data_IF_412820733602
#
_entry.id   IF_412820733602
#
_cell.length_a   1.000
_cell.length_b   1.000
_cell.length_c   1.000
_cell.angle_alpha   90.00
_cell.angle_beta   90.00
_cell.angle_gamma   90.00
#
_symmetry.space_group_name_H-M   'P 1'
#
loop_
_entity.id
_entity.type
_entity.pdbx_description
1 polymer ?
#
# COMPACT_ATOMS: atom_id res chain seq x y z
N UNK A 1 25.73 -9.78 -2.31
CA UNK A 1 24.53 -8.74 -3.20
C UNK A 1 24.28 -8.68 -4.87
N UNK A 2 25.38 -8.57 -5.09
CA UNK A 2 25.22 -8.65 -6.79
C UNK A 2 25.16 -9.58 -7.03
N UNK A 3 25.14 -10.90 -7.05
CA UNK A 3 24.66 -12.33 -7.45
C UNK A 3 22.92 -11.88 -7.38
N UNK A 4 22.56 -11.89 -5.80
CA UNK A 4 20.73 -11.65 -6.03
C UNK A 4 20.59 -10.67 -7.27
N UNK A 5 20.98 -9.62 -7.11
CA UNK A 5 20.84 -8.28 -8.06
C UNK A 5 20.67 -9.09 -9.61
N UNK A 6 21.63 -9.78 -9.89
CA UNK A 6 21.54 -10.71 -11.31
C UNK A 6 20.38 -11.86 -11.39
N UNK A 7 20.44 -12.36 -10.35
CA UNK A 7 19.43 -13.59 -9.74
C UNK A 7 18.13 -12.49 -10.73
N UNK A 8 17.58 -11.64 -9.57
CA UNK A 8 16.18 -11.07 -9.74
C UNK A 8 16.17 -10.14 -11.18
N UNK A 9 17.56 -9.93 -11.59
CA UNK A 9 17.47 -8.93 -13.05
C UNK A 9 16.69 -9.81 -14.22
N UNK A 10 17.25 -11.18 -13.71
CA UNK A 10 17.08 -12.46 -15.32
C UNK A 10 15.68 -12.93 -14.90
N UNK A 11 14.88 -12.53 -13.46
CA UNK A 11 13.02 -12.70 -13.26
C UNK A 11 12.43 -12.31 -13.92
N UNK A 12 11.36 -12.75 -14.44
CA UNK A 12 10.06 -11.91 -14.62
C UNK A 12 9.31 -10.73 -14.06
N UNK A 13 10.23 -10.53 -12.98
CA UNK A 13 10.02 -9.32 -11.96
C UNK A 13 10.39 -8.17 -12.80
N UNK A 14 11.25 -8.02 -13.43
CA UNK A 14 11.38 -6.95 -14.42
C UNK A 14 10.51 -7.11 -15.77
N UNK A 15 9.20 -7.42 -16.26
CA UNK A 15 8.67 -7.34 -17.10
C UNK A 15 8.02 -6.07 -17.69
N UNK A 16 7.94 -5.59 -18.08
CA UNK A 16 7.46 -4.19 -18.31
C UNK A 16 6.32 -3.83 -17.52
N UNK A 17 5.68 -2.74 -17.35
CA UNK A 17 3.95 -2.77 -16.56
C UNK A 17 3.68 -3.44 -15.66
N UNK A 18 4.34 -5.14 -15.36
CA UNK A 18 4.21 -5.68 -14.01
C UNK A 18 3.51 -4.97 -12.90
N UNK A 19 4.38 -4.25 -12.39
CA UNK A 19 3.87 -3.52 -11.41
C UNK A 19 2.63 -2.86 -11.36
N UNK A 20 2.34 -1.80 -12.67
CA UNK A 20 1.07 -1.12 -13.08
C UNK A 20 0.28 -2.07 -12.72
N UNK A 21 0.41 -3.24 -13.58
CA UNK A 21 -1.01 -4.08 -13.74
C UNK A 21 -1.52 -5.06 -12.24
N UNK A 22 -0.18 -5.12 -11.40
CA UNK A 22 -0.37 -5.80 -10.23
C UNK A 22 -1.23 -4.86 -9.01
N UNK A 23 -0.48 -3.61 -8.86
CA UNK A 23 -1.07 -2.51 -8.18
C UNK A 23 -2.61 -2.30 -8.74
N UNK A 24 -2.91 -2.21 -9.90
CA UNK A 24 -4.27 -2.13 -10.72
C UNK A 24 -5.46 -3.49 -10.42
N UNK A 25 -4.72 -4.78 -10.46
CA UNK A 25 -5.68 -5.37 -9.76
C UNK A 25 -5.67 -5.80 -8.47
N UNK A 26 -4.74 -5.40 -7.66
CA UNK A 26 -5.25 -5.02 -6.20
C UNK A 26 -5.72 -4.68 -5.79
N UNK A 27 -5.92 -3.37 -5.96
CA UNK A 27 -6.99 -2.20 -5.88
C UNK A 27 -8.23 -2.69 -6.18
N UNK A 28 -8.40 -2.85 -7.66
CA UNK A 28 -9.85 -3.55 -8.09
C UNK A 28 -10.15 -4.54 -6.83
N UNK A 29 -8.89 -5.71 -6.74
CA UNK A 29 -10.24 -6.56 -5.44
C UNK A 29 -10.74 -5.81 -4.06
N UNK A 30 -9.65 -4.87 -4.04
CA UNK A 30 -10.21 -4.14 -2.92
C UNK A 30 -11.99 -3.55 -2.68
N UNK A 31 -11.56 -2.41 -4.20
CA UNK A 31 -12.78 -1.80 -4.05
C UNK A 31 -14.08 -3.31 -4.69
N UNK A 32 -13.80 -4.20 -5.32
CA UNK A 32 -15.01 -5.42 -5.31
C UNK A 32 -15.61 -5.75 -4.06
N UNK A 33 -14.51 -6.25 -3.64
CA UNK A 33 -14.76 -6.68 -1.74
C UNK A 33 -15.00 -5.82 -0.74
N UNK A 34 -14.79 -4.55 -0.61
CA UNK A 34 -15.01 -3.95 0.48
C UNK A 34 -16.74 -3.09 -0.12
N UNK A 35 -16.65 -2.95 -1.49
CA UNK A 35 -18.24 -2.49 -2.10
C UNK A 35 -18.91 -3.77 -1.87
N UNK A 36 -18.89 -4.71 -1.88
CA UNK A 36 -19.62 -6.06 -1.53
C UNK A 36 -20.24 -6.01 -0.09
N UNK A 37 -19.54 -5.87 0.52
CA UNK A 37 -19.72 -5.90 2.10
C UNK A 37 -20.91 -4.80 2.65
N UNK A 38 -20.75 -3.78 1.50
CA UNK A 38 -21.76 -2.61 2.11
C UNK A 38 -23.11 -2.84 1.80
N UNK A 39 -23.27 -3.64 1.02
CA UNK A 39 -24.49 -4.33 0.86
C UNK A 39 -25.11 -4.50 2.09
N UNK A 40 -24.98 -5.00 3.21
CA UNK A 40 -25.42 -6.09 4.18
C UNK A 40 -25.05 -5.02 5.53
N UNK A 41 -26.26 -5.80 6.77
CA UNK A 41 -26.37 -4.49 7.75
C UNK A 41 -25.49 -4.64 8.51
N UNK A 42 -24.59 -6.19 8.77
CA UNK A 42 -23.63 -6.19 9.47
C UNK A 42 -22.01 -5.07 9.15
N UNK A 43 -22.10 -4.71 8.15
CA UNK A 43 -21.02 -3.91 7.55
C UNK A 43 -21.78 -2.40 7.90
N UNK A 44 -22.99 -1.87 7.81
CA UNK A 44 -23.16 -0.87 7.70
C UNK A 44 -23.28 -0.64 9.62
N UNK A 45 -23.03 -1.58 10.22
CA UNK A 45 -23.13 -1.10 11.89
C UNK A 45 -21.84 -1.03 11.86
N UNK A 46 -20.50 -1.74 11.55
CA UNK A 46 -19.16 -1.73 11.39
C UNK A 46 -19.14 -0.32 10.86
N UNK A 47 -19.44 0.73 10.24
CA UNK A 47 -18.96 1.50 9.41
C UNK A 47 -19.61 2.77 10.19
N UNK A 48 -20.66 2.49 11.35
CA UNK A 48 -20.89 3.47 12.62
C UNK A 48 -19.78 4.43 12.82
N UNK A 49 -18.50 3.93 13.69
CA UNK A 49 -17.44 4.73 14.31
C UNK A 49 -16.49 5.49 13.46
N UNK A 50 -16.18 4.84 11.68
CA UNK A 50 -15.75 5.68 10.64
C UNK A 50 -16.26 6.83 10.37
N UNK A 51 -17.79 6.87 9.97
CA UNK A 51 -18.68 7.77 9.23
C UNK A 51 -18.52 8.98 9.94
N UNK A 52 -19.23 8.41 11.47
CA UNK A 52 -19.86 9.54 12.57
C UNK A 52 -18.25 10.71 13.26
N UNK A 53 -17.29 9.98 12.69
CA UNK A 53 -16.00 10.87 13.60
C UNK A 53 -15.26 11.26 12.24
N UNK A 54 -15.71 10.58 10.88
CA UNK A 54 -14.95 11.00 9.45
C UNK A 54 -15.19 12.04 9.24
N UNK A 55 -14.20 13.56 8.47
CA UNK A 55 -14.46 14.89 8.54
C UNK A 55 -15.01 15.00 7.36
N UNK A 56 -14.92 14.04 6.49
CA UNK A 56 -15.45 14.20 5.10
C UNK A 56 -16.68 13.33 4.83
N UNK A 57 -16.80 12.61 5.80
CA UNK A 57 -18.38 11.27 5.52
C UNK A 57 -19.26 11.41 6.50
N UNK A 58 -19.13 12.60 7.65
CA UNK A 58 -20.08 12.55 8.51
C UNK A 58 -21.71 12.94 7.68
N UNK A 59 -21.60 13.57 7.10
CA UNK A 59 -22.59 13.60 6.13
C UNK A 59 -24.07 12.83 5.69
N UNK A 60 -23.09 11.62 5.49
CA UNK A 60 -23.78 10.81 4.83
C UNK A 60 -25.12 10.06 5.75
N UNK A 61 -24.53 9.92 7.38
CA UNK A 61 -25.66 9.69 8.27
C UNK A 61 -27.09 10.79 8.23
N UNK A 62 -26.95 11.96 8.33
CA UNK A 62 -28.13 13.01 8.05
C UNK A 62 -28.84 12.92 6.97
N UNK A 63 -27.93 12.32 5.80
CA UNK A 63 -28.45 12.59 4.54
C UNK A 63 -29.55 11.19 4.24
N UNK A 64 -28.51 9.73 4.53
CA UNK A 64 -28.98 8.76 3.85
C UNK A 64 -29.03 7.97 5.01
N UNK A 65 -29.25 8.19 6.14
CA UNK A 65 -29.66 7.39 7.49
C UNK A 65 -28.09 5.83 7.49
N UNK A 66 -28.18 5.11 8.78
CA UNK A 66 -26.93 4.43 8.41
C UNK A 66 -27.12 3.32 7.24
N UNK A 67 -28.15 2.79 6.94
CA UNK A 67 -28.00 1.53 5.73
C UNK A 67 -28.07 2.39 4.53
N UNK A 68 -28.65 3.48 4.44
CA UNK A 68 -28.41 4.44 2.86
C UNK A 68 -26.88 4.72 2.94
N UNK A 69 -26.50 5.35 3.70
CA UNK A 69 -24.69 5.67 3.65
C UNK A 69 -24.48 4.60 3.47
N UNK A 70 -24.28 3.07 3.77
CA UNK A 70 -23.44 2.06 3.13
C UNK A 70 -23.57 1.85 1.97
N UNK A 71 -24.72 1.73 1.41
CA UNK A 71 -25.08 1.34 0.35
C UNK A 71 -24.74 2.56 -0.94
N UNK A 72 -24.58 3.57 0.32
CA UNK A 72 -24.47 4.58 -1.31
C UNK A 72 -22.80 4.56 -1.32
N UNK A 73 -21.71 4.28 -0.30
CA UNK A 73 -20.53 3.94 -0.23
C UNK A 73 -20.16 2.54 -1.27
N UNK A 74 -20.54 1.51 -0.97
CA UNK A 74 -21.24 0.33 -2.34
C UNK A 74 -21.13 0.64 -3.54
N UNK A 75 -22.04 1.39 -3.87
CA UNK A 75 -22.16 1.97 -4.95
C UNK A 75 -21.11 2.90 -5.28
N UNK A 76 -20.45 3.90 -4.85
CA UNK A 76 -18.96 4.38 -4.93
C UNK A 76 -17.98 4.13 -5.21
N UNK A 77 -17.61 2.57 -4.19
CA UNK A 77 -17.06 1.90 -4.54
C UNK A 77 -16.55 0.50 -5.64
N UNK A 78 -17.78 0.27 -6.03
CA UNK A 78 -18.10 -0.39 -6.99
C UNK A 78 -17.87 0.21 -8.33
N UNK A 79 -18.52 1.46 -8.63
CA UNK A 79 -18.42 2.13 -9.61
C UNK A 79 -16.68 2.70 -9.79
N UNK A 80 -15.73 3.05 -8.16
CA UNK A 80 -14.69 3.21 -8.32
C UNK A 80 -13.62 1.58 -8.71
N UNK A 81 -14.21 0.68 -8.64
CA UNK A 81 -13.50 -0.50 -8.98
C UNK A 81 -13.62 -1.04 -10.47
N UNK A 82 -14.92 -0.68 -10.84
CA UNK A 82 -15.42 -0.85 -12.36
C UNK A 82 -14.26 -0.17 -12.90
N UNK A 83 -14.36 1.51 -12.80
CA UNK A 83 -13.81 2.17 -13.47
C UNK A 83 -11.97 2.14 -13.91
N UNK A 84 -11.26 1.56 -12.56
CA UNK A 84 -9.95 0.67 -12.17
C UNK A 84 -9.67 -0.46 -13.30
N UNK A 85 -10.92 -1.27 -12.98
CA UNK A 85 -10.99 -2.65 -14.33
C UNK A 85 -10.84 -2.10 -15.49
N UNK A 86 -12.01 -1.15 -15.87
CA UNK A 86 -11.52 -0.76 -17.05
C UNK A 86 -10.62 -0.39 -17.54
N UNK A 87 -9.78 0.24 -16.64
CA UNK A 87 -8.48 0.85 -16.63
C UNK A 87 -7.12 0.21 -17.35
N UNK A 88 -7.23 -1.28 -17.71
CA UNK A 88 -6.53 -2.15 -17.63
C UNK A 88 -6.39 -1.76 -19.83
N UNK A 89 -7.49 -1.48 -20.25
CA UNK A 89 -7.84 -1.32 -21.47
C UNK A 89 -7.92 0.27 -22.03
N UNK A 90 -8.96 1.03 -21.04
CA UNK A 90 -9.12 2.05 -21.39
C UNK A 90 -8.40 3.14 -19.79
N UNK A 91 -7.57 3.46 -21.13
CA UNK A 91 -6.42 5.03 -19.39
C UNK A 91 -7.47 6.20 -19.04
N UNK A 92 -8.48 6.87 -19.63
CA UNK A 92 -8.96 7.41 -19.57
C UNK A 92 -10.07 6.79 -17.93
N UNK A 93 -10.59 5.80 -18.39
CA UNK A 93 -11.87 5.03 -17.11
C UNK A 93 -10.49 4.65 -15.86
N UNK A 94 -9.60 4.28 -16.56
CA UNK A 94 -8.15 4.16 -15.08
C UNK A 94 -7.96 5.45 -14.13
N UNK A 95 -7.54 6.45 -15.13
CA UNK A 95 -7.58 8.08 -14.29
C UNK A 95 -8.35 8.16 -13.63
N UNK A 96 -10.30 7.93 -14.03
CA UNK A 96 -11.01 8.35 -13.13
C UNK A 96 -11.12 7.62 -12.14
N UNK A 97 -10.79 6.09 -12.12
CA UNK A 97 -10.74 5.31 -11.37
C UNK A 97 -9.88 5.37 -10.27
N UNK A 98 -8.85 6.08 -10.64
CA UNK A 98 -7.40 6.54 -10.04
C UNK A 98 -8.15 7.67 -9.20
N UNK A 99 -8.67 8.24 -9.66
CA UNK A 99 -9.16 9.74 -8.94
C UNK A 99 -10.25 9.50 -7.75
N UNK A 100 -10.80 8.35 -7.81
CA UNK A 100 -11.92 8.14 -7.49
C UNK A 100 -11.59 6.93 -5.93
N UNK A 101 -10.36 6.24 -6.55
CA UNK A 101 -9.54 5.68 -5.23
C UNK A 101 -8.89 6.42 -3.99
N UNK A 102 -8.40 7.82 -5.00
CA UNK A 102 -7.57 8.99 -4.01
C UNK A 102 -8.66 9.59 -3.22
N UNK A 103 -9.56 9.81 -3.74
CA UNK A 103 -10.83 10.41 -2.88
C UNK A 103 -11.43 9.66 -1.63
N UNK A 104 -11.57 8.14 -1.62
CA UNK A 104 -11.83 7.57 -1.01
C UNK A 104 -10.64 6.93 0.15
N UNK A 105 -9.61 6.97 -0.37
CA UNK A 105 -8.65 6.82 0.49
C UNK A 105 -7.98 7.64 1.72
N UNK A 106 -8.09 9.18 1.02
CA UNK A 106 -7.87 9.90 1.45
C UNK A 106 -8.97 10.36 2.52
N UNK A 107 -10.50 10.23 2.08
CA UNK A 107 -11.60 10.35 3.04
C UNK A 107 -11.31 9.24 4.59
N UNK A 108 -10.85 8.15 4.40
CA UNK A 108 -10.37 7.30 5.17
C UNK A 108 -8.97 7.72 6.20
N UNK A 109 -7.99 7.65 5.29
CA UNK A 109 -7.16 7.91 6.18
C UNK A 109 -7.50 9.47 6.92
N UNK A 110 -8.17 10.56 6.83
CA UNK A 110 -8.40 11.59 7.29
C UNK A 110 -9.39 11.41 8.82
N UNK A 111 -9.78 10.14 8.67
CA UNK A 111 -10.72 9.78 10.33
C UNK A 111 -9.74 9.69 11.10
N UNK A 112 -8.65 9.02 11.12
CA UNK A 112 -7.66 8.59 11.68
C UNK A 112 -7.31 9.42 13.35
N UNK A 113 -7.16 11.00 12.77
CA UNK A 113 -6.91 11.73 13.77
C UNK A 113 -8.47 12.38 14.97
N UNK A 114 -9.47 11.67 14.26
CA UNK A 114 -10.96 12.70 14.85
C UNK A 114 -11.20 11.21 15.10
N UNK A 115 -10.94 9.95 15.39
CA UNK A 115 -11.42 8.53 15.92
C UNK A 115 -11.21 8.69 17.56
N UNK A 116 -12.28 8.42 18.30
CA UNK A 116 -11.95 7.98 19.79
C UNK A 116 -10.94 6.86 20.13
N UNK A 117 -10.07 7.27 20.66
CA UNK A 117 -9.81 5.65 21.29
C UNK A 117 -8.80 5.24 19.67
N UNK A 118 -8.04 6.15 18.81
CA UNK A 118 -7.09 6.17 17.62
C UNK A 118 -6.01 5.80 18.11
N UNK A 119 -5.24 5.36 19.41
CA UNK A 119 -4.12 5.08 20.11
C UNK A 119 -4.30 4.48 21.54
N UNK A 120 -3.90 3.38 21.64
CA UNK A 120 -4.29 2.63 22.50
C UNK A 120 -3.60 3.30 24.19
N UNK A 121 -4.55 3.90 24.64
CA UNK A 121 -4.27 3.79 26.13
C UNK A 121 -3.28 3.25 27.36
N UNK A 122 -3.53 1.59 26.92
CA UNK A 122 -3.30 1.09 27.87
C UNK A 122 -1.04 0.87 27.74
N UNK A 123 -1.15 1.43 26.62
CA UNK A 123 -0.15 1.40 26.03
C UNK A 123 0.30 2.90 26.06
N UNK A 124 -0.12 3.90 26.74
CA UNK A 124 0.47 5.85 26.88
C UNK A 124 0.20 5.94 25.49
N UNK A 125 -0.97 5.93 24.74
CA UNK A 125 -1.17 6.65 23.43
C UNK A 125 -0.47 6.89 22.34
N UNK A 126 -0.37 7.61 21.67
CA UNK A 126 0.56 7.56 20.38
C UNK A 126 1.81 7.01 20.59
N UNK A 127 2.87 6.47 20.25
CA UNK A 127 2.38 6.11 18.87
C UNK A 127 1.24 4.42 18.52
N UNK A 128 0.80 4.24 19.85
CA UNK A 128 0.06 2.77 19.86
C UNK A 128 -0.65 3.33 19.19
N UNK A 129 -1.14 2.22 18.56
CA UNK A 129 -2.26 2.21 17.16
C UNK A 129 -3.34 1.37 17.70
N UNK A 130 -4.79 1.89 17.96
CA UNK A 130 -5.54 0.93 18.30
C UNK A 130 -5.75 -0.23 17.14
N UNK A 131 -5.92 -1.60 17.88
CA UNK A 131 -5.50 -2.85 17.22
C UNK A 131 -7.16 -3.26 16.04
N UNK A 132 -8.13 -2.17 16.69
CA UNK A 132 -9.28 -2.86 15.88
C UNK A 132 -9.98 -1.81 14.41
N UNK A 133 -9.61 -0.65 14.71
CA UNK A 133 -9.89 1.02 13.86
C UNK A 133 -8.94 1.51 13.58
N UNK A 134 -8.10 2.26 14.24
CA UNK A 134 -6.58 2.73 13.49
C UNK A 134 -5.83 1.48 12.69
N UNK A 135 -5.57 0.84 13.02
CA UNK A 135 -4.31 -0.76 12.41
C UNK A 135 -5.02 -1.02 11.01
N UNK A 136 -6.58 -0.60 11.04
CA UNK A 136 -7.16 -1.14 10.08
C UNK A 136 -7.15 -0.16 9.14
N UNK A 137 -6.95 1.50 9.51
CA UNK A 137 -7.00 2.62 8.19
C UNK A 137 -5.77 2.96 8.37
N UNK A 138 -4.43 2.55 9.19
CA UNK A 138 -3.15 3.08 8.81
C UNK A 138 -2.73 2.88 7.27
N UNK A 139 -3.68 1.51 6.89
CA UNK A 139 -3.12 0.45 5.76
C UNK A 139 -3.20 1.53 4.67
N UNK A 140 -4.44 2.13 4.72
CA UNK A 140 -5.02 3.20 3.85
C UNK A 140 -4.03 4.13 2.97
N UNK A 141 -3.06 4.37 3.73
CA UNK A 141 -1.74 5.21 3.30
C UNK A 141 -1.13 4.37 2.47
N UNK A 142 -0.92 3.44 1.72
CA UNK A 142 -0.27 2.78 0.85
C UNK A 142 -1.53 2.47 -0.01
N UNK A 143 -2.28 2.51 0.03
CA UNK A 143 -3.87 2.25 -1.13
C UNK A 143 -3.71 3.65 -1.37
N UNK A 144 -3.64 4.72 -0.44
CA UNK A 144 -3.65 6.14 -1.02
C UNK A 144 -2.39 6.39 -1.94
N UNK A 145 -0.89 6.01 -2.13
CA UNK A 145 0.01 6.26 -2.46
C UNK A 145 -0.20 4.96 -3.34
N UNK A 146 -0.64 4.20 -3.96
CA UNK A 146 -0.76 3.11 -4.45
C UNK A 146 -1.62 3.92 -5.82
N UNK A 147 -2.80 4.65 -5.04
CA UNK A 147 -3.85 5.10 -6.26
C UNK A 147 -3.19 6.26 -7.02
N UNK A 148 -2.18 7.07 -5.57
CA UNK A 148 -1.51 8.15 -6.35
C UNK A 148 -0.66 7.74 -7.54
N UNK A 149 0.38 6.60 -7.64
CA UNK A 149 1.24 5.86 -8.65
C UNK A 149 -0.03 5.57 -9.47
N UNK A 150 -1.04 4.88 -9.86
CA UNK A 150 -1.79 4.98 -10.36
C UNK A 150 -2.28 6.11 -11.56
N UNK A 151 -2.63 6.67 -10.65
CA UNK A 151 -2.98 8.29 -11.35
C UNK A 151 -2.17 8.80 -12.26
N UNK A 152 -0.49 8.97 -11.64
CA UNK A 152 0.31 9.33 -12.22
C UNK A 152 0.70 8.36 -13.54
N UNK A 153 0.87 7.34 -13.56
CA UNK A 153 1.15 6.46 -14.85
C UNK A 153 0.13 6.50 -15.44
N UNK A 154 -1.13 6.50 -15.16
CA UNK A 154 -2.07 6.92 -16.40
C UNK A 154 -2.49 8.11 -16.81
N UNK A 155 -1.72 9.45 -16.37
CA UNK A 155 -1.40 10.39 -16.97
C UNK A 155 -0.46 10.53 -17.77
N UNK A 156 0.68 9.90 -17.44
CA UNK A 156 1.93 10.22 -18.48
C UNK A 156 1.30 9.19 -19.57
N UNK A 157 0.98 8.54 -19.60
CA UNK A 157 0.63 7.46 -20.81
C UNK A 157 -0.16 8.09 -21.68
N UNK A 158 -1.03 8.51 -20.90
CA UNK A 158 -2.15 9.74 -21.92
C UNK A 158 -1.22 11.08 -22.55
N UNK A 159 -0.57 11.70 -21.60
CA UNK A 159 0.00 12.97 -22.71
C UNK A 159 1.17 12.63 -23.57
N UNK A 160 1.52 11.07 -23.53
CA UNK A 160 1.72 10.78 -24.76
C UNK A 160 1.14 10.80 -25.96
N UNK A 161 -0.14 10.40 -25.96
CA UNK A 161 -0.93 10.46 -26.62
C UNK A 161 -0.70 11.26 -27.95
N UNK A 162 -0.37 11.34 -29.05
CA UNK A 162 -0.06 12.39 -30.33
C UNK A 162 -1.27 13.37 -30.51
N UNK A 163 -2.77 13.52 -29.74
CA UNK A 163 -3.76 14.34 -30.35
C UNK A 163 -4.98 14.38 -29.03
N UNK A 164 -4.28 15.57 -27.90
CA UNK A 164 -5.08 16.04 -26.93
C UNK A 164 -6.81 16.27 -27.41
N UNK A 165 -7.57 15.12 -27.44
CA UNK A 165 -9.06 15.90 -27.40
C UNK A 165 -10.03 16.09 -26.92
N UNK A 166 -9.86 16.40 -25.72
CA UNK A 166 -10.31 16.79 -24.67
C UNK A 166 -10.08 17.82 -23.98
N UNK A 167 -10.55 18.50 -22.73
CA UNK A 167 -10.50 19.23 -21.88
C UNK A 167 -9.71 18.45 -20.75
N UNK A 168 -10.08 17.33 -20.43
CA UNK A 168 -9.45 16.05 -19.84
C UNK A 168 -7.95 15.90 -20.08
N UNK A 169 -7.95 16.35 -21.10
CA UNK A 169 -6.02 15.72 -21.44
C UNK A 169 -5.66 17.29 -20.86
N UNK A 170 -6.12 18.30 -21.20
CA UNK A 170 -5.39 19.74 -20.95
C UNK A 170 -5.37 19.51 -19.54
N UNK A 171 -6.75 19.52 -18.78
CA UNK A 171 -5.87 19.36 -17.19
C UNK A 171 -4.72 18.03 -16.72
N UNK A 172 -4.88 16.82 -17.18
CA UNK A 172 -3.45 16.29 -17.09
C UNK A 172 -2.42 16.68 -17.52
N UNK A 173 -2.43 17.28 -18.09
CA UNK A 173 -1.34 18.18 -19.17
C UNK A 173 -0.88 19.62 -17.65
N UNK A 174 -1.74 19.62 -17.46
CA UNK A 174 -1.89 21.01 -16.76
C UNK A 174 -0.90 20.32 -15.32
N UNK A 175 -2.05 19.44 -14.81
CA UNK A 175 -1.47 18.42 -13.64
C UNK A 175 0.20 18.16 -13.53
N UNK A 176 0.36 17.41 -14.45
CA UNK A 176 1.89 17.43 -15.30
C UNK A 176 2.85 17.99 -14.82
N UNK A 177 2.53 19.56 -14.90
CA UNK A 177 3.42 20.42 -14.95
C UNK A 177 3.26 21.17 -13.41
N UNK A 178 2.64 20.49 -12.56
CA UNK A 178 2.56 20.74 -11.50
C UNK A 178 3.37 20.83 -10.07
N UNK A 179 3.92 19.72 -10.66
CA UNK A 179 5.44 19.18 -9.82
C UNK A 179 4.62 17.85 -9.23
N UNK A 180 3.67 17.50 -8.85
CA UNK A 180 2.54 16.16 -8.77
C UNK A 180 2.85 15.16 -9.13
N UNK A 181 3.89 15.12 -10.68
CA UNK A 181 4.57 13.95 -11.11
C UNK A 181 6.08 14.32 -11.07
N UNK A 182 6.46 14.92 -10.20
CA UNK A 182 8.09 15.07 -9.86
C UNK A 182 8.81 14.12 -9.81
N UNK A 183 9.78 13.28 -10.76
CA UNK A 183 10.54 12.16 -10.68
C UNK A 183 10.46 11.70 -9.42
N UNK A 184 9.85 10.30 -9.11
CA UNK A 184 10.58 9.73 -8.15
C UNK A 184 9.52 9.69 -6.89
N UNK A 185 8.36 10.67 -7.70
CA UNK A 185 7.00 11.33 -5.99
C UNK A 185 6.61 9.72 -5.56
N UNK A 186 6.02 8.91 -6.97
CA UNK A 186 5.43 7.99 -6.45
C UNK A 186 6.08 7.13 -5.78
N UNK A 187 7.00 6.96 -5.88
CA UNK A 187 8.28 5.77 -5.28
C UNK A 187 8.54 6.31 -3.96
N UNK A 188 8.51 7.31 -3.61
CA UNK A 188 9.12 8.12 -2.21
C UNK A 188 7.57 7.90 -1.37
N UNK A 189 6.36 8.13 -2.17
CA UNK A 189 5.14 7.89 -1.13
C UNK A 189 4.92 6.28 -0.98
N UNK A 190 5.10 5.80 -1.79
CA UNK A 190 4.82 3.95 -1.75
C UNK A 190 5.48 3.65 -0.72
N UNK A 191 7.12 3.87 -0.51
CA UNK A 191 8.12 3.92 0.47
C UNK A 191 8.10 4.23 1.39
N UNK A 192 7.51 5.22 1.61
CA UNK A 192 7.40 6.27 2.96
C UNK A 192 5.91 5.72 3.60
N UNK A 193 4.92 5.28 2.79
CA UNK A 193 4.03 4.95 3.34
C UNK A 193 4.12 3.39 4.38
N UNK A 194 4.67 2.28 3.32
CA UNK A 194 5.08 1.08 3.56
C UNK A 194 6.05 1.31 4.74
N UNK A 195 7.02 2.37 5.07
CA UNK A 195 7.37 2.68 6.35
C UNK A 195 6.77 2.73 7.68
N UNK A 196 5.70 3.78 7.15
CA UNK A 196 5.30 4.38 8.53
C UNK A 196 3.76 3.03 8.99
N UNK A 197 3.43 2.24 8.21
CA UNK A 197 2.93 0.71 8.02
C UNK A 197 3.63 -0.33 9.08
N UNK A 198 4.70 -0.65 8.35
CA UNK A 198 5.62 -1.43 9.71
C UNK A 198 6.74 -0.96 10.93
N UNK A 199 6.27 0.37 10.91
CA UNK A 199 7.14 0.69 12.07
C UNK A 199 5.86 1.27 13.31
N UNK A 200 4.30 1.16 12.99
CA UNK A 200 3.43 1.53 13.86
C UNK A 200 2.90 -0.07 14.07
N UNK A 201 2.89 -0.94 13.27
CA UNK A 201 2.89 -2.60 13.54
C UNK A 201 3.31 -3.15 14.39
N UNK A 202 4.93 -2.99 13.69
CA UNK A 202 5.97 -3.40 15.07
C UNK A 202 6.14 -2.77 16.38
N UNK A 203 5.62 -1.85 16.17
CA UNK A 203 5.21 -0.73 17.76
C UNK A 203 4.59 -1.72 19.00
N UNK A 204 3.29 -2.07 18.34
CA UNK A 204 1.98 -2.63 18.72
C UNK A 204 2.55 -3.78 19.30
N UNK A 205 3.22 -4.52 18.62
CA UNK A 205 3.95 -6.04 19.24
C UNK A 205 4.70 -5.98 20.71
N UNK A 206 5.16 -4.80 20.71
CA UNK A 206 5.79 -4.71 21.92
C UNK A 206 5.02 -4.46 23.02
N UNK A 207 3.58 -4.29 22.71
CA UNK A 207 2.40 -4.43 23.82
C UNK A 207 1.67 -5.36 24.33
N UNK A 208 1.39 -5.58 25.56
CA UNK A 208 0.21 -6.69 25.85
C UNK A 208 -1.15 -6.83 24.80
N UNK A 209 -1.69 -5.52 24.53
CA UNK A 209 -3.25 -5.70 23.89
C UNK A 209 -2.28 -6.11 21.76
N UNK A 210 -1.35 -5.80 21.62
CA UNK A 210 -1.04 -5.85 20.54
C UNK A 210 -0.59 -7.86 20.31
N UNK A 211 0.50 -8.12 21.34
CA UNK A 211 0.73 -9.28 21.07
C UNK A 211 -1.13 -10.31 21.09
N UNK A 212 -1.85 -9.67 22.26
CA UNK A 212 -3.43 -11.05 21.85
C UNK A 212 -3.86 -10.32 20.24
N UNK A 213 -3.93 -9.67 19.89
CA UNK A 213 -3.98 -8.80 18.64
C UNK A 213 -3.95 -9.80 17.52
N UNK A 214 -2.50 -10.54 17.62
CA UNK A 214 -1.71 -11.49 16.72
C UNK A 214 -2.48 -13.05 17.37
N UNK A 215 -3.03 -13.49 18.54
CA UNK A 215 -3.41 -14.86 18.98
C UNK A 215 -4.21 -15.38 17.37
N UNK A 216 -5.18 -15.07 16.43
CA UNK A 216 -5.86 -15.56 15.73
C UNK A 216 -5.15 -15.24 14.39
N UNK A 217 -4.31 -14.49 14.15
CA UNK A 217 -2.97 -14.66 12.63
C UNK A 217 -1.96 -16.06 13.18
N UNK A 218 -1.68 -16.14 14.12
CA UNK A 218 -0.48 -17.04 14.96
C UNK A 218 -0.84 -18.23 14.78
N UNK A 219 -1.80 -18.30 15.52
CA UNK A 219 -2.40 -19.95 16.05
C UNK A 219 -3.25 -20.50 14.91
N UNK A 220 -3.58 -19.51 13.11
CA UNK A 220 -4.04 -20.16 12.36
C UNK A 220 -3.33 -20.24 11.00
N UNK A 221 -2.33 -18.79 11.10
CA UNK A 221 -1.56 -18.83 10.02
C UNK A 221 -0.35 -20.55 9.82
N UNK A 222 -0.60 -20.68 8.59
CA UNK A 222 -0.06 -21.99 8.41
C UNK A 222 1.57 -22.10 7.95
N UNK A 223 2.25 -20.47 8.06
CA UNK A 223 3.71 -20.19 7.98
C UNK A 223 3.92 -19.52 9.49
N UNK A 224 2.96 -19.25 10.18
CA UNK A 224 3.36 -18.80 11.89
C UNK A 224 2.64 -19.69 12.99
N UNK A 225 2.54 -20.39 13.13
CA UNK A 225 2.15 -21.21 14.05
C UNK A 225 3.46 -21.79 15.01
N UNK A 226 4.52 -22.03 14.38
CA UNK A 226 5.40 -22.24 15.20
C UNK A 226 6.36 -21.63 16.12
N UNK A 227 5.98 -20.00 15.82
CA UNK A 227 6.07 -18.92 16.36
C UNK A 227 6.02 -19.21 17.93
N UNK A 228 4.51 -19.83 18.60
CA UNK A 228 4.18 -19.90 19.73
C UNK A 228 4.87 -21.25 20.21
N UNK A 229 5.29 -21.47 20.01
CA UNK A 229 6.29 -23.45 20.39
C UNK A 229 7.72 -22.77 20.95
N UNK A 230 7.91 -21.84 19.65
CA UNK A 230 8.85 -21.24 19.75
C UNK A 230 9.55 -20.38 20.73
N UNK A 231 8.70 -19.74 21.02
CA UNK A 231 8.66 -18.44 21.75
C UNK A 231 8.16 -17.85 22.53
N UNK A 232 7.10 -18.05 22.57
CA UNK A 232 5.88 -18.17 23.87
C UNK A 232 4.98 -17.48 23.52
N UNK A 233 3.58 -16.85 23.74
CA UNK A 233 3.08 -16.15 23.63
C UNK A 233 3.61 -14.59 23.39
N UNK A 234 4.02 -14.02 24.28
CA UNK A 234 4.64 -12.31 24.64
C UNK A 234 6.22 -12.52 23.07
N UNK A 235 6.51 -13.89 23.17
CA UNK A 235 8.37 -13.86 22.59
C UNK A 235 7.62 -13.89 21.22
N UNK A 236 6.72 -14.36 21.00
CA UNK A 236 6.56 -14.61 19.56
C UNK A 236 6.31 -13.30 18.88
N UNK A 237 5.07 -12.05 19.61
CA UNK A 237 4.56 -10.96 19.16
C UNK A 237 5.62 -10.29 19.03
N UNK A 238 7.07 -10.00 19.81
CA UNK A 238 8.18 -9.51 19.58
C UNK A 238 9.12 -9.66 19.01
N UNK A 239 8.94 -10.74 18.59
CA UNK A 239 10.00 -11.34 17.09
C UNK A 239 9.07 -11.04 16.03
N UNK A 240 7.95 -11.16 16.08
CA UNK A 240 7.44 -10.54 14.94
C UNK A 240 7.40 -8.43 14.85
N UNK A 241 7.84 -7.95 15.99
CA UNK A 241 7.41 -6.58 16.19
C UNK A 241 8.93 -6.05 15.29
N UNK A 242 9.73 -6.83 16.42
CA UNK A 242 11.61 -6.96 15.76
C UNK A 242 11.47 -7.12 14.33
N UNK A 243 11.14 -8.02 13.74
CA UNK A 243 11.22 -8.33 12.28
C UNK A 243 10.52 -7.10 11.34
N UNK A 244 9.47 -6.96 11.68
CA UNK A 244 8.63 -5.33 11.42
C UNK A 244 9.21 -4.21 11.09
N UNK A 245 10.58 -3.95 12.08
CA UNK A 245 10.91 -2.75 12.09
C UNK A 245 12.41 -3.18 11.87
N UNK A 246 13.05 -3.93 11.65
CA UNK A 246 13.98 -4.29 10.96
C UNK A 246 13.49 -4.40 9.11
N UNK A 247 12.58 -4.58 8.86
CA UNK A 247 11.83 -4.56 7.52
C UNK A 247 11.81 -2.88 7.29
N UNK A 248 11.39 -2.11 8.26
CA UNK A 248 10.91 -0.95 8.11
C UNK A 248 12.35 -0.09 8.09
N UNK A 249 13.47 -0.17 8.19
CA UNK A 249 14.94 0.49 8.65
C UNK A 249 15.44 0.05 7.53
N UNK A 250 15.10 -1.17 6.79
CA UNK A 250 15.95 -2.16 5.43
C UNK A 250 15.29 -1.09 4.12
N UNK A 251 14.01 -0.45 4.17
CA UNK A 251 12.97 0.00 3.63
C UNK A 251 13.47 1.71 3.09
N UNK A 252 13.44 1.99 4.73
CA UNK A 252 13.54 3.64 4.81
C UNK A 252 15.65 3.77 4.31
N UNK A 253 16.42 3.01 4.63
CA UNK A 253 17.90 3.11 4.11
C UNK A 253 17.54 2.45 2.52
N UNK A 254 16.22 2.31 1.96
CA UNK A 254 16.66 2.19 0.32
C UNK A 254 16.19 3.07 -0.38
N UNK A 255 16.08 4.70 0.36
CA UNK A 255 16.02 6.02 -0.42
C UNK A 255 17.43 6.46 -1.15
N UNK A 256 18.72 5.85 -0.11
CA UNK A 256 19.74 6.16 -0.21
C UNK A 256 20.26 5.07 -0.60
N UNK A 257 19.97 4.13 -0.64
CA UNK A 257 20.81 2.23 -0.78
C UNK A 257 20.04 1.78 -1.48
N UNK A 258 19.83 1.38 -2.81
CA UNK A 258 18.77 0.47 -3.51
C UNK A 258 19.13 -0.90 -3.10
N UNK A 259 20.03 -1.66 -2.80
CA UNK A 259 20.35 -2.39 -2.22
C UNK A 259 20.25 -3.35 -1.15
N UNK A 260 19.74 -2.01 0.31
CA UNK A 260 19.47 -2.33 1.30
C UNK A 260 17.68 -2.35 1.40
N UNK A 261 17.41 -1.19 0.47
CA UNK A 261 16.04 -1.49 -0.78
C UNK A 261 15.35 -2.43 -0.73
N UNK A 262 15.92 -3.22 -1.68
CA UNK A 262 16.02 -4.68 -2.39
C UNK A 262 15.45 -5.73 -1.17
N UNK A 263 16.25 -5.69 0.10
CA UNK A 263 16.26 -6.32 1.23
C UNK A 263 14.84 -6.07 1.98
N UNK A 264 15.18 -4.77 2.23
CA UNK A 264 13.17 -5.14 2.85
C UNK A 264 12.53 -5.12 2.11
N UNK A 265 12.54 -4.64 0.72
CA UNK A 265 10.98 -5.02 -0.34
C UNK A 265 11.04 -6.51 -0.23
N UNK A 266 12.00 -7.21 0.10
CA UNK A 266 11.94 -8.99 -0.07
C UNK A 266 11.20 -9.46 1.46
N UNK A 267 11.60 -8.55 2.46
CA UNK A 267 11.12 -8.84 3.98
C UNK A 267 9.64 -8.43 3.98
N UNK A 268 9.88 -7.06 2.90
CA UNK A 268 8.23 -7.67 3.08
C UNK A 268 7.10 -8.08 2.11
N UNK A 269 7.41 -8.61 0.88
CA UNK A 269 7.13 -9.52 0.32
C UNK A 269 6.93 -10.73 1.02
N UNK A 270 7.85 -11.26 2.28
CA UNK A 270 7.73 -12.20 2.77
C UNK A 270 6.65 -12.68 3.86
N UNK A 271 6.64 -11.06 4.53
CA UNK A 271 5.41 -10.55 5.48
C UNK A 271 4.37 -10.72 4.95
N UNK A 272 3.79 -9.95 3.86
CA UNK A 272 2.47 -10.04 3.04
C UNK A 272 2.39 -11.16 2.71
N UNK A 273 3.19 -12.33 1.79
CA UNK A 273 2.62 -13.62 1.83
C UNK A 273 2.42 -14.10 2.87
N UNK A 274 2.82 -14.17 4.31
CA UNK A 274 2.78 -14.98 5.07
C UNK A 274 1.11 -14.55 5.73
N UNK A 275 0.87 -13.30 5.73
CA UNK A 275 -0.67 -12.52 6.00
C UNK A 275 -1.48 -12.80 5.29
N UNK A 276 -0.99 -13.02 3.91
CA UNK A 276 -2.28 -13.44 3.00
C UNK A 276 -2.61 -15.13 3.04
N UNK A 277 -1.50 -16.05 3.37
CA UNK A 277 -1.81 -16.77 3.45
C UNK A 277 -2.47 -17.55 4.72
N UNK A 278 -3.36 -16.60 5.95
CA UNK A 278 -3.69 -16.74 6.65
C UNK A 278 -5.14 -17.03 6.62
N UNK A 279 -5.84 -16.22 5.68
CA UNK A 279 -6.76 -15.58 5.10
C UNK A 279 -8.19 -17.14 4.97
N UNK A 280 -7.68 -18.18 4.37
CA UNK A 280 -8.31 -19.29 4.29
C UNK A 280 -8.59 -20.12 5.63
N UNK A 281 -7.95 -20.09 6.53
CA UNK A 281 -7.66 -20.38 8.13
C UNK A 281 -8.35 -19.78 9.10
N UNK A 282 -8.95 -18.65 8.91
CA UNK A 282 -9.29 -17.74 9.92
C UNK A 282 -10.38 -18.03 10.38
N UNK A 283 -11.01 -18.33 11.13
CA UNK A 283 -12.14 -19.15 12.03
C UNK A 283 -13.20 -17.77 12.02
N UNK A 284 -14.33 -17.96 11.27
CA UNK A 284 -15.14 -17.29 11.20
C UNK A 284 -14.58 -15.63 10.63
N UNK A 285 -13.84 -15.83 9.23
CA UNK A 285 -13.14 -14.89 8.93
C UNK A 285 -14.55 -14.40 7.98
N UNK A 286 -15.40 -15.05 7.26
CA UNK A 286 -16.47 -14.60 6.46
C UNK A 286 -17.45 -14.51 7.32
N UNK A 287 -18.56 -13.49 6.57
CA UNK A 287 -19.63 -13.17 8.02
C UNK A 287 -20.67 -14.47 7.42
N UNK A 288 -21.17 -14.99 8.47
CA UNK A 288 -22.09 -16.19 8.38
C UNK A 288 -23.58 -15.42 7.77
N UNK A 289 -23.94 -14.53 8.44
CA UNK A 289 -25.03 -13.41 8.73
C UNK A 289 -25.19 -13.33 7.27
N UNK A 290 -24.17 -12.99 6.08
CA UNK A 290 -24.25 -12.41 4.93
C UNK A 290 -24.21 -14.01 3.82
N UNK A 291 -24.17 -15.32 4.22
CA UNK A 291 -23.86 -16.31 3.65
C UNK A 291 -21.91 -16.52 3.40
N UNK A 292 -21.71 -16.22 4.11
CA UNK A 292 -20.10 -16.19 3.87
C UNK A 292 -19.24 -15.70 2.87
N UNK A 293 -18.66 -16.52 2.34
CA UNK A 293 -18.05 -15.79 0.95
C UNK A 293 -18.52 -15.48 0.03
N UNK A 294 -18.62 -14.13 -0.69
CA UNK A 294 -17.23 -12.95 -0.32
C UNK A 294 -17.32 -12.03 0.83
N UNK A 295 -18.87 -12.39 2.27
CA UNK A 295 -18.49 -11.23 2.93
C UNK A 295 -17.44 -11.72 4.02
N UNK A 296 -16.89 -10.53 3.91
CA UNK A 296 -15.17 -10.35 4.66
C UNK A 296 -15.48 -9.91 6.49
N UNK A 297 -15.38 -11.32 7.22
CA UNK A 297 -15.82 -10.50 8.69
C UNK A 297 -13.80 -9.40 9.11
N UNK A 298 -13.90 -8.86 10.13
CA UNK A 298 -13.45 -8.26 10.62
C UNK A 298 -11.38 -8.47 10.28
N UNK A 299 -11.23 -9.61 10.80
CA UNK A 299 -10.13 -10.17 10.81
C UNK A 299 -9.43 -10.36 9.11
N UNK A 300 -10.16 -10.65 8.29
CA UNK A 300 -10.00 -11.04 7.13
C UNK A 300 -10.16 -9.69 5.98
N UNK A 301 -10.75 -8.67 6.52
CA UNK A 301 -11.29 -7.47 6.10
C UNK A 301 -9.79 -6.80 6.04
N UNK A 302 -9.07 -6.85 7.15
CA UNK A 302 -7.90 -6.11 7.59
C UNK A 302 -6.80 -6.75 7.00
N UNK A 303 -6.77 -8.15 6.27
CA UNK A 303 -5.48 -9.07 6.17
C UNK A 303 -5.90 -8.82 4.62
N UNK A 304 -7.04 -8.45 3.73
CA UNK A 304 -7.32 -8.14 2.70
C UNK A 304 -6.60 -7.03 1.47
N UNK A 305 -6.72 -5.88 2.70
CA UNK A 305 -5.56 -4.56 2.74
C UNK A 305 -4.20 -4.88 2.18
N UNK A 306 -3.94 -6.49 2.68
CA UNK A 306 -2.29 -6.85 2.27
C UNK A 306 -2.14 -7.04 0.77
N UNK A 307 -3.23 -7.36 0.22
CA UNK A 307 -2.92 -7.60 -1.11
C UNK A 307 -2.51 -6.48 -2.04
N UNK A 308 -2.59 -5.11 -1.23
CA UNK A 308 -1.90 -4.05 -2.24
C UNK A 308 -0.92 -3.77 -2.03
N UNK A 309 -0.46 -4.24 -0.56
CA UNK A 309 0.67 -4.08 0.41
C UNK A 309 1.76 -4.86 -0.45
N UNK A 310 1.44 -5.92 -0.81
CA UNK A 310 2.11 -6.94 -1.48
C UNK A 310 2.26 -6.59 -2.69
N UNK A 311 1.33 -5.66 -3.73
CA UNK A 311 1.56 -5.49 -5.12
C UNK A 311 2.78 -4.17 -4.73
N UNK A 312 3.05 -3.30 -3.79
CA UNK A 312 3.36 -2.20 -3.68
C UNK A 312 4.65 -2.78 -3.18
N UNK A 313 4.87 -3.84 -2.40
CA UNK A 313 6.42 -4.41 -2.25
C UNK A 313 7.32 -5.05 -3.27
N UNK A 314 6.61 -5.23 -4.31
CA UNK A 314 6.85 -5.94 -5.51
C UNK A 314 7.12 -5.14 -6.50
N UNK A 315 6.70 -3.82 -6.31
CA UNK A 315 6.69 -2.33 -7.12
C UNK A 315 8.22 -2.36 -6.63
N UNK A 316 8.62 -2.32 -5.58
CA UNK A 316 9.31 -1.25 -4.50
C UNK A 316 10.66 -2.14 -5.08
N UNK A 317 10.50 -3.96 -5.40
CA UNK A 317 11.69 -4.85 -5.37
C UNK A 317 12.05 -4.32 -6.67
N UNK A 318 11.33 -4.28 -7.82
CA UNK A 318 11.75 -3.95 -9.41
C UNK A 318 12.48 -2.55 -9.64
N UNK A 319 11.69 -1.67 -8.64
CA UNK A 319 12.46 -0.33 -8.50
C UNK A 319 13.91 -0.30 -8.13
N UNK A 320 14.01 -1.15 -7.10
CA UNK A 320 15.30 -1.05 -6.65
C UNK A 320 16.27 -2.11 -7.18
N UNK A 321 15.71 -3.15 -8.13
CA UNK A 321 16.14 -3.47 -8.71
C UNK A 321 16.91 -2.99 -9.92
N UNK A 322 16.26 -2.28 -10.49
CA UNK A 322 16.13 -1.51 -11.61
C UNK A 322 17.43 -0.60 -11.34
N UNK A 323 17.17 0.68 -10.32
CA UNK A 323 18.25 1.54 -9.67
C UNK A 323 19.70 0.93 -9.58
N UNK A 324 19.62 -0.61 -8.56
CA UNK A 324 20.86 -1.37 -8.72
C UNK A 324 21.89 -1.38 -9.71
N UNK A 325 21.28 -1.93 -10.88
CA UNK A 325 21.56 -2.23 -12.09
C UNK A 325 22.66 -0.73 -12.75
N UNK A 326 21.44 0.08 -12.64
CA UNK A 326 22.05 1.23 -13.38
C UNK A 326 23.97 2.02 -12.40
N UNK A 327 24.91 1.14 -13.67
CA UNK A 327 26.26 1.51 -13.17
C UNK A 327 26.26 3.06 -12.84
N UNK A 328 27.02 3.12 -12.34
CA UNK A 328 28.02 4.74 -12.07
C UNK A 328 28.59 5.25 -13.23
N UNK A 329 28.01 4.74 -14.42
CA UNK A 329 28.22 5.36 -15.45
C UNK A 329 28.61 6.80 -16.21
N UNK A 330 27.99 8.04 -14.56
CA UNK A 330 28.35 9.33 -14.68
C UNK A 330 29.52 9.74 -13.93
N UNK A 331 30.86 8.49 -13.38
CA UNK A 331 31.74 8.83 -12.90
C UNK A 331 32.66 8.86 -13.93
N UNK A 332 33.02 7.41 -14.69
CA UNK A 332 34.42 7.42 -15.03
C UNK A 332 34.06 7.90 -17.21
N UNK A 333 33.48 8.95 -17.18
CA UNK A 333 33.37 9.47 -18.13
C UNK A 333 34.16 11.09 -17.99
N UNK A 334 34.77 11.10 -16.88
CA UNK A 334 35.56 12.59 -16.72
C UNK A 334 37.01 12.05 -17.20
N UNK A 335 37.81 11.53 -16.50
CA UNK A 335 39.33 11.73 -16.46
C UNK A 335 40.25 11.95 -18.08
N UNK A 336 39.17 11.66 -19.21
CA UNK A 336 39.34 11.54 -20.37
C UNK A 336 39.94 13.28 -20.96
N UNK A 337 39.01 13.94 -20.56
CA UNK A 337 38.68 15.32 -21.39
C UNK A 337 39.63 16.47 -20.53
N UNK A 338 40.00 16.11 -18.95
CA UNK A 338 40.50 16.67 -18.38
C UNK A 338 42.13 16.98 -18.44
N UNK A 339 42.55 15.95 -18.89
CA UNK A 339 44.22 15.11 -19.59
C UNK A 339 44.55 15.92 -20.72
N UNK A 340 43.18 15.57 -21.92
CA UNK A 340 43.67 16.50 -23.19
C UNK A 340 43.94 17.94 -23.26
N UNK A 341 43.49 18.42 -22.20
CA UNK A 341 43.88 20.31 -22.17
C UNK A 341 44.66 20.37 -21.13
N UNK A 342 45.41 19.91 -20.33
CA UNK A 342 46.69 20.12 -19.68
C UNK A 342 47.82 19.88 -20.18
N UNK A 343 47.83 18.93 -21.51
CA UNK A 343 49.02 18.68 -22.42
C UNK A 343 49.18 19.54 -23.81
N UNK A 344 48.03 20.46 -23.66
CA UNK A 344 47.87 21.32 -24.92
C UNK A 344 48.97 22.29 -24.66
N UNK A 345 48.68 23.04 -23.24
CA UNK A 345 49.91 24.30 -23.12
C UNK A 345 51.13 24.16 -22.49
N UNK A 346 51.46 23.11 -22.62
CA UNK A 346 53.18 22.92 -22.52
C UNK A 346 54.07 22.72 -23.85
N UNK A 347 53.47 22.93 -25.39
CA UNK A 347 54.18 23.08 -26.17
C UNK A 347 53.80 24.48 -26.76
N UNK A 348 53.97 25.54 -26.62
CA UNK A 348 53.67 27.04 -27.40
C UNK A 348 55.06 28.20 -27.03
#
# INVERSE_FOLDING_TARGET
MNSLVKLLARSPLLTPDLDHYLVRAALVIIFVLFGYQKWFEYEARVLIPYISHGPLVFWLYPVFGIRGASWFLGVVEWLVGVLLFIGFWNRTSGLLGAVGSIITFLSTVTIIPFMPNAWDATAGGFPAIAADTTAFLIKDLVLLAASVYLLKEDALRLSGAERPTSAFTILVRTLGRSGLFAKDLDYSLLRGSMVIVFFFFGYTKWHEYGARAMVPFISHGPLLFWLYPAFGFRGAARFLGAFEWFTAMLLFSGFWNSRLGILGAIASVLTFVSTLTIIPFIPDGWAASAGGFPAMAGPVAFLMKDVVLLAVSIYLLKQDVERAQVPAIGQERMPHIARTLESGERTG
#
